data_IF_867592836143
#
_entry.id   IF_867592836143
#
_cell.length_a   1.000
_cell.length_b   1.000
_cell.length_c   1.000
_cell.angle_alpha   90.00
_cell.angle_beta   90.00
_cell.angle_gamma   90.00
#
_symmetry.space_group_name_H-M   'P 1'
#
loop_
_entity.id
_entity.type
_entity.pdbx_description
1 polymer ?
2 non-polymer ?
3 water ?
#
# COMPACT_ATOMS: atom_id res chain seq x y z
N UNK A 22 9.25 5.25 25.31
CA UNK A 22 9.65 4.05 24.51
C UNK A 22 10.79 4.35 23.54
N UNK A 23 11.88 3.63 23.69
CA UNK A 23 13.16 3.98 23.07
C UNK A 23 13.62 3.00 21.99
N UNK A 24 12.88 1.90 21.83
CA UNK A 24 13.15 0.95 20.75
C UNK A 24 12.54 1.38 19.43
N UNK A 25 12.13 0.38 18.65
CA UNK A 25 11.58 0.58 17.32
C UNK A 25 10.06 0.48 17.34
N UNK A 26 9.43 1.37 16.57
CA UNK A 26 7.99 1.35 16.33
C UNK A 26 7.74 1.00 14.86
N UNK A 27 7.02 -0.11 14.65
CA UNK A 27 6.69 -0.63 13.32
C UNK A 27 5.25 -0.31 12.95
N UNK A 28 5.08 0.35 11.80
CA UNK A 28 3.75 0.72 11.30
C UNK A 28 3.23 -0.33 10.32
N UNK A 29 2.09 -0.94 10.65
CA UNK A 29 1.40 -1.88 9.76
C UNK A 29 -0.06 -1.48 9.55
N UNK A 30 -0.71 -2.16 8.60
CA UNK A 30 -2.13 -2.01 8.35
C UNK A 30 -2.83 -3.35 8.50
N UNK A 31 -4.14 -3.31 8.74
CA UNK A 31 -4.98 -4.52 8.86
C UNK A 31 -5.22 -5.26 7.55
N UNK A 32 -5.73 -6.48 7.67
CA UNK A 32 -5.94 -7.34 6.53
C UNK A 32 -4.66 -7.92 5.98
N UNK A 33 -4.50 -7.86 4.66
CA UNK A 33 -3.46 -8.61 3.96
C UNK A 33 -2.03 -8.32 4.45
N UNK A 34 -1.75 -7.04 4.69
CA UNK A 34 -0.39 -6.63 5.07
C UNK A 34 0.01 -7.23 6.43
N UNK A 35 -0.89 -7.14 7.41
CA UNK A 35 -0.67 -7.73 8.73
C UNK A 35 -0.52 -9.25 8.65
N UNK A 36 -1.49 -9.90 8.00
CA UNK A 36 -1.46 -11.36 7.79
C UNK A 36 -0.12 -11.83 7.24
N UNK A 37 0.28 -11.21 6.13
CA UNK A 37 1.44 -11.65 5.36
C UNK A 37 2.77 -11.19 5.93
N UNK A 38 2.79 -10.08 6.67
CA UNK A 38 3.99 -9.63 7.37
C UNK A 38 4.33 -10.52 8.58
N UNK A 39 3.30 -11.06 9.23
CA UNK A 39 3.45 -11.75 10.53
C UNK A 39 4.48 -12.89 10.55
N UNK A 40 4.51 -13.74 9.51
CA UNK A 40 5.57 -14.75 9.37
C UNK A 40 6.99 -14.19 9.24
N UNK A 41 7.14 -13.04 8.57
CA UNK A 41 8.45 -12.40 8.47
C UNK A 41 8.92 -11.95 9.85
N UNK A 42 8.01 -11.32 10.59
CA UNK A 42 8.27 -10.88 11.95
C UNK A 42 8.60 -12.04 12.87
N UNK A 43 7.82 -13.13 12.78
CA UNK A 43 8.03 -14.29 13.65
C UNK A 43 9.42 -14.87 13.46
N UNK A 44 9.82 -15.04 12.21
CA UNK A 44 11.17 -15.53 11.88
C UNK A 44 12.25 -14.56 12.35
N UNK A 45 11.92 -13.26 12.42
CA UNK A 45 12.80 -12.27 13.04
C UNK A 45 12.65 -12.17 14.57
N UNK A 46 11.89 -13.07 15.18
CA UNK A 46 11.71 -13.09 16.63
C UNK A 46 10.75 -12.04 17.17
N UNK A 47 9.79 -11.64 16.36
CA UNK A 47 8.77 -10.69 16.77
C UNK A 47 7.41 -11.35 16.59
N UNK A 48 6.67 -11.47 17.70
CA UNK A 48 5.30 -11.94 17.68
C UNK A 48 4.40 -11.02 18.49
N UNK A 49 3.27 -10.65 17.90
CA UNK A 49 2.22 -9.92 18.61
C UNK A 49 1.63 -10.80 19.72
N UNK A 50 1.26 -10.18 20.83
CA UNK A 50 0.76 -10.91 21.98
C UNK A 50 -0.77 -11.05 21.95
N UNK A 51 -1.41 -10.40 20.98
CA UNK A 51 -2.82 -10.61 20.72
C UNK A 51 -3.16 -10.26 19.28
N UNK A 52 -4.39 -10.59 18.86
CA UNK A 52 -4.86 -10.28 17.52
C UNK A 52 -5.28 -8.81 17.46
N UNK A 53 -4.51 -7.96 16.74
CA UNK A 53 -4.89 -6.54 16.66
C UNK A 53 -6.23 -6.29 15.98
N UNK A 54 -6.65 -7.21 15.10
CA UNK A 54 -7.95 -7.15 14.41
C UNK A 54 -9.14 -7.21 15.38
N UNK A 55 -8.96 -7.87 16.53
CA UNK A 55 -10.00 -8.02 17.55
C UNK A 55 -9.87 -7.01 18.71
N UNK A 56 -9.12 -5.93 18.52
CA UNK A 56 -8.90 -4.96 19.59
C UNK A 56 -9.09 -3.53 19.13
N UNK A 57 -9.54 -2.70 20.07
CA UNK A 57 -9.64 -1.25 19.87
C UNK A 57 -8.30 -0.58 20.12
N UNK A 58 -7.35 -1.30 20.74
CA UNK A 58 -6.00 -0.79 20.94
C UNK A 58 -5.34 -0.37 19.63
N UNK A 59 -4.39 0.54 19.76
CA UNK A 59 -3.68 1.14 18.63
C UNK A 59 -2.17 0.83 18.67
N UNK A 60 -1.58 0.86 19.85
CA UNK A 60 -0.19 0.50 20.08
C UNK A 60 -0.18 -0.91 20.65
N UNK A 61 0.62 -1.80 20.05
CA UNK A 61 0.70 -3.17 20.50
C UNK A 61 2.12 -3.53 20.87
N UNK A 62 2.33 -4.12 22.06
CA UNK A 62 3.62 -4.69 22.36
C UNK A 62 3.83 -6.00 21.59
N UNK A 63 5.09 -6.46 21.55
CA UNK A 63 5.43 -7.76 20.94
C UNK A 63 6.23 -8.63 21.92
N UNK A 64 6.59 -9.83 21.48
CA UNK A 64 7.50 -10.71 22.20
C UNK A 64 8.91 -10.10 22.42
N UNK A 65 9.31 -9.18 21.54
CA UNK A 65 10.56 -8.44 21.68
C UNK A 65 10.20 -7.10 22.31
N UNK A 66 10.73 -6.81 23.51
CA UNK A 66 10.40 -5.53 24.18
C UNK A 66 11.03 -4.27 23.55
N UNK A 67 11.95 -4.43 22.58
CA UNK A 67 12.48 -3.34 21.76
C UNK A 67 11.58 -2.97 20.56
N UNK A 68 10.53 -3.76 20.29
CA UNK A 68 9.67 -3.53 19.12
C UNK A 68 8.20 -3.44 19.54
N UNK A 69 7.52 -2.40 19.06
CA UNK A 69 6.05 -2.28 19.21
C UNK A 69 5.44 -1.99 17.84
N UNK A 70 4.15 -2.27 17.72
CA UNK A 70 3.46 -2.19 16.45
C UNK A 70 2.33 -1.18 16.51
N UNK A 71 2.25 -0.32 15.50
CA UNK A 71 1.06 0.49 15.22
C UNK A 71 0.28 -0.16 14.10
N UNK A 72 -1.05 -0.14 14.25
CA UNK A 72 -1.98 -0.62 13.24
C UNK A 72 -2.66 0.64 12.70
N UNK A 73 -2.45 0.93 11.43
CA UNK A 73 -2.87 2.19 10.81
C UNK A 73 -3.69 1.88 9.59
N UNK A 74 -4.38 2.91 9.06
CA UNK A 74 -4.91 2.82 7.71
C UNK A 74 -3.72 2.69 6.78
N UNK A 75 -3.80 1.78 5.82
CA UNK A 75 -2.72 1.62 4.85
C UNK A 75 -2.24 2.98 4.32
N UNK A 76 -3.17 3.90 4.11
CA UNK A 76 -2.83 5.25 3.68
C UNK A 76 -1.97 6.07 4.65
N UNK A 77 -2.12 5.83 5.95
CA UNK A 77 -1.34 6.57 6.95
C UNK A 77 0.04 5.99 7.23
N UNK A 78 0.32 4.79 6.72
CA UNK A 78 1.60 4.12 7.00
C UNK A 78 2.80 5.00 6.55
N UNK A 79 2.83 5.45 5.28
CA UNK A 79 4.01 6.26 4.88
C UNK A 79 4.13 7.60 5.62
N UNK A 80 2.98 8.19 5.98
CA UNK A 80 2.93 9.41 6.78
C UNK A 80 3.63 9.29 8.15
N UNK A 81 3.21 8.33 8.95
CA UNK A 81 3.80 8.08 10.28
C UNK A 81 5.32 7.81 10.22
N UNK A 82 5.73 7.09 9.17
CA UNK A 82 7.13 6.74 8.95
C UNK A 82 7.96 7.94 8.53
N UNK A 83 7.41 8.75 7.62
CA UNK A 83 8.06 10.00 7.17
C UNK A 83 8.37 10.94 8.33
N UNK A 84 7.38 11.13 9.20
CA UNK A 84 7.49 12.03 10.35
C UNK A 84 8.20 11.41 11.54
N UNK A 85 8.56 10.14 11.45
CA UNK A 85 9.28 9.46 12.53
C UNK A 85 8.42 9.05 13.71
N UNK A 86 7.08 9.11 13.59
CA UNK A 86 6.20 8.58 14.65
C UNK A 86 6.25 7.04 14.65
N UNK A 87 6.59 6.45 13.50
CA UNK A 87 7.07 5.09 13.43
C UNK A 87 8.47 5.13 12.79
N UNK A 88 9.32 4.20 13.19
CA UNK A 88 10.69 4.12 12.69
C UNK A 88 10.74 3.44 11.33
N UNK A 89 9.82 2.51 11.13
CA UNK A 89 9.74 1.74 9.90
C UNK A 89 8.35 1.17 9.71
N UNK A 90 8.07 0.70 8.49
CA UNK A 90 6.71 0.30 8.14
C UNK A 90 6.62 -0.52 6.89
N UNK A 91 5.51 -1.23 6.78
CA UNK A 91 5.18 -2.02 5.61
C UNK A 91 4.01 -1.34 4.90
N UNK A 92 4.28 -0.85 3.69
CA UNK A 92 3.30 -0.14 2.87
C UNK A 92 3.27 -0.74 1.48
N UNK A 93 2.10 -0.71 0.84
CA UNK A 93 1.97 -1.15 -0.53
C UNK A 93 2.56 -0.14 -1.51
N UNK A 94 3.11 -0.63 -2.63
CA UNK A 94 3.68 0.24 -3.67
C UNK A 94 2.65 1.23 -4.23
N UNK A 95 1.40 0.80 -4.35
CA UNK A 95 0.32 1.70 -4.75
C UNK A 95 0.25 2.93 -3.83
N UNK A 96 0.37 2.72 -2.52
CA UNK A 96 0.22 3.79 -1.53
C UNK A 96 1.46 4.71 -1.56
N UNK A 97 2.62 4.08 -1.70
CA UNK A 97 3.88 4.78 -1.78
C UNK A 97 3.94 5.67 -3.01
N UNK A 98 3.52 5.14 -4.15
CA UNK A 98 3.46 5.93 -5.38
C UNK A 98 2.53 7.12 -5.25
N UNK A 99 1.36 6.91 -4.65
CA UNK A 99 0.39 7.97 -4.51
C UNK A 99 0.84 9.05 -3.53
N UNK A 100 1.38 8.62 -2.40
CA UNK A 100 1.84 9.52 -1.34
C UNK A 100 3.13 10.25 -1.72
N UNK A 101 4.01 9.58 -2.45
CA UNK A 101 5.35 10.07 -2.70
C UNK A 101 6.31 9.48 -1.67
N UNK A 102 7.38 8.85 -2.15
CA UNK A 102 8.33 8.16 -1.28
C UNK A 102 9.67 8.91 -1.13
N UNK A 103 9.68 10.22 -1.38
CA UNK A 103 10.92 11.00 -1.38
C UNK A 103 11.52 11.22 0.00
N UNK A 104 10.74 11.00 1.06
CA UNK A 104 11.19 11.33 2.41
C UNK A 104 11.22 10.13 3.37
N UNK A 105 11.20 8.93 2.80
CA UNK A 105 11.50 7.70 3.53
C UNK A 105 12.48 6.90 2.68
N UNK A 106 13.07 5.85 3.26
CA UNK A 106 13.88 4.92 2.48
C UNK A 106 13.12 3.66 2.20
N UNK A 107 12.96 3.29 0.93
CA UNK A 107 12.41 1.99 0.56
C UNK A 107 13.59 1.04 0.61
N UNK A 108 13.58 0.09 1.54
CA UNK A 108 14.68 -0.86 1.71
C UNK A 108 14.45 -2.25 1.11
N UNK A 109 13.21 -2.72 1.08
CA UNK A 109 12.91 -4.07 0.56
C UNK A 109 11.59 -4.15 -0.20
N UNK A 110 11.58 -4.99 -1.22
CA UNK A 110 10.34 -5.44 -1.80
C UNK A 110 10.07 -6.75 -1.09
N UNK A 111 9.03 -6.75 -0.25
CA UNK A 111 8.69 -7.92 0.53
C UNK A 111 7.96 -8.97 -0.28
N UNK A 112 7.51 -8.62 -1.49
CA UNK A 112 6.85 -9.56 -2.40
C UNK A 112 5.56 -10.15 -1.81
N UNK A 113 4.90 -9.37 -0.93
CA UNK A 113 3.62 -9.77 -0.30
C UNK A 113 2.50 -8.82 -0.70
N UNK A 114 1.26 -9.26 -0.46
CA UNK A 114 0.06 -8.46 -0.76
C UNK A 114 0.14 -8.02 -2.22
N UNK A 115 0.36 -9.00 -3.09
CA UNK A 115 0.64 -8.70 -4.50
C UNK A 115 -0.64 -8.43 -5.29
N UNK A 116 -0.60 -7.39 -6.13
CA UNK A 116 -1.73 -6.99 -6.97
C UNK A 116 -1.26 -6.09 -8.12
N UNK A 117 -2.18 -5.56 -8.90
CA UNK A 117 -1.85 -4.66 -9.99
C UNK A 117 -2.69 -3.40 -9.89
N UNK A 118 -2.06 -2.25 -10.13
CA UNK A 118 -2.79 -1.04 -10.49
C UNK A 118 -3.23 -1.20 -11.94
N UNK A 119 -4.53 -1.04 -12.18
CA UNK A 119 -5.08 -1.12 -13.52
C UNK A 119 -6.04 0.02 -13.74
N UNK A 120 -6.37 0.25 -15.00
CA UNK A 120 -7.52 1.07 -15.38
C UNK A 120 -8.61 0.07 -15.68
N UNK A 121 -9.86 0.50 -15.56
CA UNK A 121 -11.01 -0.35 -15.86
C UNK A 121 -12.24 0.48 -16.17
N UNK A 122 -13.19 -0.14 -16.84
CA UNK A 122 -14.45 0.50 -17.22
C UNK A 122 -15.52 -0.53 -17.49
N UNK A 123 -16.71 -0.03 -17.84
CA UNK A 123 -17.87 -0.88 -18.19
C UNK A 123 -17.51 -1.74 -19.38
N UNK A 124 -17.84 -3.03 -19.29
CA UNK A 124 -17.45 -4.00 -20.31
C UNK A 124 -17.92 -3.59 -21.72
N UNK A 125 -16.99 -3.55 -22.67
CA UNK A 125 -17.23 -3.14 -24.08
C UNK A 125 -17.78 -1.73 -24.34
N UNK A 126 -17.80 -0.86 -23.32
CA UNK A 126 -18.25 0.52 -23.50
C UNK A 126 -17.16 1.28 -24.27
N UNK A 127 -17.57 2.10 -25.24
CA UNK A 127 -16.57 2.91 -25.96
C UNK A 127 -16.14 4.15 -25.14
N UNK A 128 -14.89 4.58 -25.33
CA UNK A 128 -14.40 5.80 -24.68
C UNK A 128 -14.96 7.00 -25.42
N UNK A 129 -15.41 8.03 -24.68
CA UNK A 129 -15.87 9.23 -25.38
C UNK A 129 -14.70 9.92 -26.06
N UNK A 130 -14.97 10.65 -27.13
CA UNK A 130 -13.93 11.39 -27.83
C UNK A 130 -13.81 12.79 -27.22
N UNK A 131 -13.22 12.83 -26.03
CA UNK A 131 -12.97 14.06 -25.30
C UNK A 131 -12.04 13.77 -24.12
N UNK A 132 -11.62 14.82 -23.41
CA UNK A 132 -10.81 14.68 -22.20
C UNK A 132 -11.50 13.74 -21.22
N UNK A 133 -10.81 12.66 -20.84
CA UNK A 133 -11.40 11.62 -20.00
C UNK A 133 -11.47 12.05 -18.53
N UNK A 134 -12.47 11.52 -17.83
CA UNK A 134 -12.64 11.75 -16.39
C UNK A 134 -12.37 10.45 -15.67
N UNK A 135 -11.37 10.44 -14.79
CA UNK A 135 -10.91 9.24 -14.12
C UNK A 135 -11.32 9.28 -12.65
N UNK A 136 -12.21 8.39 -12.26
CA UNK A 136 -12.63 8.27 -10.88
C UNK A 136 -11.65 7.36 -10.15
N UNK A 137 -11.00 7.87 -9.11
CA UNK A 137 -9.96 7.10 -8.46
C UNK A 137 -9.58 7.65 -7.10
N UNK A 138 -9.09 6.76 -6.27
CA UNK A 138 -8.32 7.10 -5.08
C UNK A 138 -6.87 7.54 -5.45
N UNK A 139 -6.35 7.02 -6.56
CA UNK A 139 -4.95 7.22 -6.90
C UNK A 139 -4.84 8.33 -7.94
N UNK A 140 -4.99 9.57 -7.48
CA UNK A 140 -5.08 10.73 -8.37
C UNK A 140 -3.75 11.01 -9.06
N UNK A 141 -2.66 10.95 -8.31
CA UNK A 141 -1.30 11.15 -8.84
C UNK A 141 -0.88 10.06 -9.81
N UNK A 142 -1.10 8.81 -9.42
CA UNK A 142 -0.86 7.64 -10.29
C UNK A 142 -1.69 7.69 -11.56
N UNK A 143 -2.98 8.03 -11.43
CA UNK A 143 -3.84 8.19 -12.62
C UNK A 143 -3.31 9.25 -13.56
N UNK A 144 -2.93 10.41 -13.02
CA UNK A 144 -2.43 11.50 -13.87
C UNK A 144 -1.11 11.16 -14.56
N UNK A 145 -0.20 10.58 -13.81
CA UNK A 145 1.10 10.17 -14.33
C UNK A 145 0.96 9.09 -15.41
N UNK A 146 0.14 8.07 -15.16
CA UNK A 146 -0.06 7.00 -16.15
C UNK A 146 -0.66 7.54 -17.45
N UNK A 147 -1.75 8.31 -17.35
CA UNK A 147 -2.40 8.82 -18.56
C UNK A 147 -1.50 9.81 -19.31
N UNK A 148 -0.67 10.56 -18.57
CA UNK A 148 0.36 11.40 -19.20
C UNK A 148 1.33 10.60 -20.07
N UNK A 149 1.75 9.43 -19.59
CA UNK A 149 2.59 8.53 -20.39
C UNK A 149 1.89 8.01 -21.66
N UNK A 150 0.55 7.94 -21.65
CA UNK A 150 -0.26 7.58 -22.83
C UNK A 150 -0.62 8.76 -23.75
N UNK A 151 -0.06 9.95 -23.50
CA UNK A 151 -0.39 11.15 -24.25
C UNK A 151 -1.66 11.89 -23.84
N UNK A 152 -2.26 11.49 -22.72
CA UNK A 152 -3.56 12.05 -22.30
C UNK A 152 -3.40 12.94 -21.08
N UNK A 153 -3.84 14.18 -21.20
CA UNK A 153 -4.15 15.01 -20.03
C UNK A 153 -5.57 14.62 -19.63
N UNK A 154 -5.78 14.23 -18.37
CA UNK A 154 -7.10 13.77 -17.91
C UNK A 154 -7.59 14.59 -16.74
N UNK A 155 -8.91 14.58 -16.53
CA UNK A 155 -9.49 15.04 -15.28
C UNK A 155 -9.60 13.85 -14.34
N UNK A 156 -9.41 14.13 -13.06
CA UNK A 156 -9.52 13.12 -12.03
C UNK A 156 -10.64 13.52 -11.07
N UNK A 157 -11.48 12.56 -10.74
CA UNK A 157 -12.44 12.70 -9.65
C UNK A 157 -11.88 11.90 -8.48
N UNK A 158 -11.52 12.60 -7.42
CA UNK A 158 -10.99 11.97 -6.21
C UNK A 158 -12.09 11.23 -5.45
N UNK A 159 -11.84 9.96 -5.16
CA UNK A 159 -12.76 9.13 -4.36
C UNK A 159 -11.99 8.40 -3.25
N UNK A 160 -12.73 7.84 -2.30
CA UNK A 160 -12.14 7.20 -1.12
C UNK A 160 -12.39 5.71 -0.99
N UNK A 161 -13.47 5.21 -1.59
CA UNK A 161 -13.66 3.77 -1.68
C UNK A 161 -14.56 3.39 -2.82
N UNK A 162 -14.69 2.08 -3.02
CA UNK A 162 -15.73 1.49 -3.87
C UNK A 162 -15.72 2.04 -5.29
N UNK A 163 -14.52 2.10 -5.89
CA UNK A 163 -14.34 2.66 -7.25
C UNK A 163 -15.21 1.96 -8.28
N UNK A 164 -15.44 0.66 -8.11
CA UNK A 164 -16.28 -0.15 -9.04
C UNK A 164 -17.71 0.36 -9.28
N UNK A 165 -18.24 1.18 -8.36
CA UNK A 165 -19.55 1.84 -8.57
C UNK A 165 -19.49 3.02 -9.55
N UNK A 166 -18.38 3.76 -9.56
CA UNK A 166 -18.31 5.02 -10.30
C UNK A 166 -18.77 4.92 -11.77
N UNK A 167 -18.20 3.97 -12.55
CA UNK A 167 -18.64 3.84 -13.93
C UNK A 167 -20.09 3.33 -14.10
N UNK A 168 -20.64 2.59 -13.13
CA UNK A 168 -22.03 2.13 -13.22
C UNK A 168 -23.08 3.26 -13.09
N UNK A 169 -22.71 4.37 -12.43
CA UNK A 169 -23.60 5.54 -12.32
C UNK A 169 -23.07 6.74 -13.14
N UNK A 170 -22.14 6.47 -14.05
CA UNK A 170 -21.58 7.51 -14.91
C UNK A 170 -20.69 8.55 -14.26
N UNK A 171 -20.20 8.27 -13.07
CA UNK A 171 -19.20 9.12 -12.45
C UNK A 171 -17.86 8.77 -13.09
N UNK A 172 -17.38 9.63 -13.97
CA UNK A 172 -16.21 9.32 -14.80
C UNK A 172 -16.35 8.22 -15.85
N UNK A 173 -15.34 8.15 -16.70
CA UNK A 173 -15.29 7.23 -17.87
C UNK A 173 -14.51 5.96 -17.59
N UNK A 174 -13.53 6.05 -16.70
CA UNK A 174 -12.76 4.92 -16.24
C UNK A 174 -12.44 5.13 -14.79
N UNK A 175 -12.01 4.06 -14.15
CA UNK A 175 -11.41 4.10 -12.82
C UNK A 175 -9.96 3.65 -12.90
N UNK A 176 -9.19 4.07 -11.91
CA UNK A 176 -7.90 3.49 -11.60
C UNK A 176 -8.02 2.87 -10.21
N UNK A 177 -7.67 1.59 -10.10
CA UNK A 177 -7.72 0.88 -8.83
C UNK A 177 -6.79 -0.34 -8.80
N UNK A 178 -6.56 -0.84 -7.58
CA UNK A 178 -5.84 -2.09 -7.41
C UNK A 178 -6.77 -3.28 -7.69
N UNK A 179 -6.24 -4.25 -8.42
CA UNK A 179 -6.95 -5.45 -8.83
C UNK A 179 -6.08 -6.63 -8.46
N UNK A 180 -6.65 -7.62 -7.78
CA UNK A 180 -5.97 -8.89 -7.51
C UNK A 180 -6.54 -9.98 -8.43
N UNK A 181 -7.67 -10.58 -8.06
CA UNK A 181 -8.26 -11.64 -8.86
C UNK A 181 -9.06 -11.10 -10.04
N UNK A 182 -9.49 -9.84 -9.99
CA UNK A 182 -10.45 -9.32 -10.94
C UNK A 182 -11.91 -9.61 -10.65
N UNK A 183 -12.21 -10.33 -9.57
CA UNK A 183 -13.61 -10.71 -9.26
C UNK A 183 -14.54 -9.52 -8.99
N UNK A 184 -14.01 -8.50 -8.31
CA UNK A 184 -14.79 -7.28 -8.05
C UNK A 184 -15.22 -6.63 -9.34
N UNK A 185 -14.27 -6.45 -10.25
CA UNK A 185 -14.57 -5.87 -11.56
C UNK A 185 -15.64 -6.67 -12.30
N UNK A 186 -15.42 -7.99 -12.39
CA UNK A 186 -16.35 -8.88 -13.11
C UNK A 186 -17.73 -8.88 -12.49
N UNK A 187 -17.79 -9.05 -11.17
CA UNK A 187 -19.05 -8.95 -10.41
C UNK A 187 -19.88 -7.74 -10.81
N UNK A 188 -19.22 -6.63 -11.13
CA UNK A 188 -19.90 -5.37 -11.48
C UNK A 188 -19.98 -5.09 -12.98
N UNK A 189 -19.70 -6.09 -13.82
CA UNK A 189 -19.72 -5.90 -15.28
C UNK A 189 -18.66 -4.94 -15.80
N UNK A 190 -17.52 -4.85 -15.10
CA UNK A 190 -16.41 -4.03 -15.54
C UNK A 190 -15.32 -4.94 -16.05
N UNK A 191 -14.42 -4.38 -16.87
CA UNK A 191 -13.21 -5.10 -17.25
C UNK A 191 -11.99 -4.21 -17.24
N UNK A 192 -10.84 -4.81 -16.92
CA UNK A 192 -9.57 -4.11 -16.98
C UNK A 192 -9.31 -3.71 -18.41
N UNK A 193 -8.92 -2.47 -18.61
CA UNK A 193 -8.56 -1.96 -19.91
C UNK A 193 -7.03 -2.01 -20.06
N UNK A 194 -6.31 -1.38 -19.12
CA UNK A 194 -4.84 -1.32 -19.13
C UNK A 194 -4.21 -1.79 -17.82
N UNK A 195 -3.06 -2.45 -17.92
CA UNK A 195 -2.21 -2.77 -16.76
C UNK A 195 -1.26 -1.59 -16.54
N UNK A 196 -1.29 -0.96 -15.37
CA UNK A 196 -0.39 0.16 -15.06
C UNK A 196 0.97 -0.35 -14.55
N UNK A 197 0.97 -1.00 -13.39
CA UNK A 197 2.17 -1.66 -12.88
C UNK A 197 1.77 -2.69 -11.84
N UNK A 198 2.72 -3.56 -11.52
CA UNK A 198 2.56 -4.51 -10.43
C UNK A 198 2.83 -3.81 -9.12
N UNK A 199 2.16 -4.29 -8.08
CA UNK A 199 2.21 -3.70 -6.76
C UNK A 199 2.55 -4.80 -5.78
N UNK A 200 3.42 -4.48 -4.84
CA UNK A 200 3.66 -5.35 -3.69
C UNK A 200 4.00 -4.49 -2.49
N UNK A 201 3.91 -5.08 -1.31
CA UNK A 201 4.27 -4.38 -0.09
C UNK A 201 5.80 -4.22 0.07
N UNK A 202 6.18 -3.10 0.65
CA UNK A 202 7.55 -2.65 0.70
C UNK A 202 7.92 -2.26 2.12
N UNK A 203 9.18 -2.48 2.48
CA UNK A 203 9.68 -2.09 3.78
C UNK A 203 10.26 -0.69 3.64
N UNK A 204 9.65 0.25 4.36
CA UNK A 204 10.12 1.62 4.41
C UNK A 204 10.66 1.98 5.80
N UNK A 205 11.60 2.90 5.81
CA UNK A 205 12.29 3.32 7.02
C UNK A 205 12.38 4.85 7.09
N UNK A 206 12.25 5.37 8.30
CA UNK A 206 12.42 6.79 8.55
C UNK A 206 13.90 7.13 8.32
N UNK A 207 14.16 8.21 7.59
CA UNK A 207 15.52 8.55 7.16
C UNK A 207 16.49 8.86 8.31
N UNK A 208 15.94 9.35 9.43
CA UNK A 208 16.71 9.60 10.64
C UNK A 208 16.83 8.33 11.46
N UNK A 209 15.75 7.56 11.60
CA UNK A 209 15.79 6.29 12.34
C UNK A 209 16.78 5.31 11.72
N UNK A 210 16.90 5.36 10.39
CA UNK A 210 17.88 4.53 9.69
C UNK A 210 19.30 4.81 10.21
N UNK A 211 19.59 6.09 10.43
CA UNK A 211 20.89 6.55 10.95
C UNK A 211 21.05 6.33 12.47
N UNK A 212 20.06 6.73 13.27
CA UNK A 212 20.18 6.68 14.73
C UNK A 212 19.92 5.30 15.35
N UNK A 213 19.11 4.45 14.72
CA UNK A 213 18.70 3.18 15.29
C UNK A 213 19.07 1.96 14.44
N UNK A 214 20.17 2.08 13.70
CA UNK A 214 20.61 1.04 12.78
C UNK A 214 20.89 -0.31 13.46
N UNK A 215 21.46 -0.27 14.65
CA UNK A 215 21.81 -1.51 15.37
C UNK A 215 20.56 -2.29 15.79
N UNK A 216 19.49 -1.59 16.10
CA UNK A 216 18.18 -2.23 16.31
C UNK A 216 17.57 -2.73 15.01
N UNK A 217 17.55 -1.88 13.99
CA UNK A 217 16.96 -2.25 12.70
C UNK A 217 17.68 -3.38 11.98
N UNK A 218 19.01 -3.38 12.00
CA UNK A 218 19.79 -4.19 11.06
C UNK A 218 19.48 -5.69 11.11
N UNK A 219 19.46 -6.30 12.31
CA UNK A 219 19.15 -7.74 12.34
C UNK A 219 17.74 -8.11 11.86
N UNK A 220 16.77 -7.21 12.02
CA UNK A 220 15.40 -7.41 11.55
C UNK A 220 15.36 -7.31 10.03
N UNK A 221 16.07 -6.33 9.46
CA UNK A 221 16.18 -6.19 8.00
C UNK A 221 16.87 -7.41 7.33
N UNK A 222 17.95 -7.90 7.95
CA UNK A 222 18.67 -9.08 7.44
C UNK A 222 17.80 -10.32 7.50
N UNK A 223 17.02 -10.45 8.58
CA UNK A 223 16.06 -11.56 8.72
C UNK A 223 15.03 -11.52 7.60
N UNK A 224 14.44 -10.35 7.37
CA UNK A 224 13.44 -10.16 6.31
C UNK A 224 14.02 -10.49 4.93
N UNK A 225 15.20 -9.95 4.66
CA UNK A 225 15.90 -10.24 3.41
C UNK A 225 16.10 -11.75 3.23
N UNK A 226 16.62 -12.42 4.27
CA UNK A 226 16.77 -13.89 4.25
C UNK A 226 15.46 -14.64 3.97
N UNK A 227 14.37 -14.25 4.64
CA UNK A 227 13.06 -14.89 4.49
C UNK A 227 12.48 -14.77 3.07
N UNK A 228 12.56 -13.56 2.53
CA UNK A 228 12.10 -13.27 1.16
C UNK A 228 12.87 -14.09 0.11
N UNK A 229 14.13 -14.43 0.38
CA UNK A 229 14.95 -15.23 -0.55
C UNK A 229 14.41 -16.64 -0.86
N UNK A 230 13.35 -17.08 -0.16
CA UNK A 230 12.52 -18.20 -0.61
C UNK A 230 11.04 -17.81 -0.65
X LIG B 1 -10.08 -8.43 -6.42
X LIG B 1 -9.32 -7.88 -7.62
X LIG B 1 -11.58 -8.49 -6.66
X LIG B 1 -9.50 -9.73 -5.90
X LIG B 1 -9.85 -7.34 -5.25
X LIG B 1 -10.73 -7.32 -4.11
X LIG B 1 -10.74 -5.93 -3.52
X LIG B 1 -9.54 -5.76 -2.70
X LIG B 1 -10.75 -4.76 -4.51
X LIG B 1 -11.56 -3.70 -4.02
X LIG B 1 -9.27 -4.37 -4.61
X LIG B 1 -9.12 -2.98 -4.85
X LIG B 1 -8.70 -4.76 -3.25
X LIG B 1 -7.33 -5.32 -3.29
X LIG B 1 -6.91 -6.42 -4.01
X LIG B 1 -5.64 -6.69 -3.82
X LIG B 1 -5.21 -5.72 -2.93
X LIG B 1 -3.95 -5.48 -2.34
X LIG B 1 -2.86 -6.22 -2.58
X LIG B 1 -3.86 -4.43 -1.49
X LIG B 1 -4.96 -3.70 -1.25
X LIG B 1 -6.19 -3.84 -1.74
X LIG B 1 -6.25 -4.88 -2.58
#
# INVERSE_FOLDING_TARGET
GMTEVTNSLPTSGLLNEANDEFLGLTLALSKGRILEETMPLLRAAGVELLEDPEASRKLIFPTSNPNVRVLILRASDVPTYVEHGAADFGVAGKDVLLEHGANHVYELLDLKIAQCKLMTAGVKDAPLPNRRLRIATKYVNVARAYFASQGQQVDVIKLYGSMELAPLVGLGDLIVDVVDTGNTLRANGLEARDHICDVSSRLIVNQVSYKRKFALLEPILDSFKNSINSTS
AMP P O1P O2P O3P O5' C5' C4' O4' C3' O3' C2' O2' C1' N9 C8 N7 C5 C6 N6 N1 C2 N3 C4
#
